data_IF_500841679172
#
_entry.id   IF_500841679172
#
_cell.length_a   1.000
_cell.length_b   1.000
_cell.length_c   1.000
_cell.angle_alpha   90.00
_cell.angle_beta   90.00
_cell.angle_gamma   90.00
#
_symmetry.space_group_name_H-M   'P 1'
#
loop_
_entity.id
_entity.type
_entity.pdbx_description
1 polymer ?
#
# COMPACT_ATOMS: atom_id res chain seq x y z
N UNK A 1 72.37 36.37 -9.72
CA UNK A 1 71.01 36.21 -10.59
C UNK A 1 70.50 34.55 -10.86
N UNK A 2 69.31 34.12 -10.70
CA UNK A 2 68.61 32.63 -11.22
C UNK A 2 67.88 32.42 -10.21
N UNK A 3 66.36 33.33 -10.34
CA UNK A 3 65.49 32.76 -9.51
C UNK A 3 64.42 31.93 -10.34
N UNK A 4 64.30 30.48 -10.25
CA UNK A 4 63.68 29.63 -10.77
C UNK A 4 61.65 30.33 -10.25
N UNK A 5 61.16 30.14 -11.30
CA UNK A 5 59.78 30.24 -11.02
C UNK A 5 59.18 28.88 -11.05
N UNK A 6 57.83 29.13 -9.98
CA UNK A 6 57.41 28.06 -9.31
C UNK A 6 56.11 27.84 -10.32
N UNK A 7 55.86 26.64 -10.52
CA UNK A 7 54.81 26.31 -11.25
C UNK A 7 53.07 26.43 -11.16
N UNK A 8 52.61 27.30 -11.80
CA UNK A 8 51.34 27.66 -11.37
C UNK A 8 50.29 26.47 -10.81
N UNK A 9 49.71 26.75 -9.55
CA UNK A 9 48.62 25.39 -9.48
C UNK A 9 47.59 25.24 -9.96
N UNK A 10 47.23 24.80 -11.34
CA UNK A 10 46.10 24.55 -11.89
C UNK A 10 45.44 24.30 -11.02
N UNK A 11 44.11 25.35 -10.83
CA UNK A 11 42.53 24.37 -9.89
C UNK A 11 42.09 23.05 -10.88
N UNK A 12 42.31 22.27 -10.33
CA UNK A 12 41.37 20.50 -10.80
C UNK A 12 40.11 21.37 -10.36
N UNK A 13 39.26 21.73 -11.46
CA UNK A 13 38.01 22.09 -11.45
C UNK A 13 37.22 20.78 -11.96
N UNK A 14 37.29 19.19 -11.35
CA UNK A 14 36.32 18.28 -11.20
C UNK A 14 35.13 18.59 -11.06
N UNK A 15 34.21 18.69 -12.01
CA UNK A 15 32.81 18.58 -12.25
C UNK A 15 32.13 17.92 -10.92
N UNK A 16 31.84 18.70 -9.72
CA UNK A 16 30.77 18.05 -8.65
C UNK A 16 29.93 17.04 -8.96
N UNK A 17 30.45 16.08 -8.93
CA UNK A 17 29.09 14.53 -8.70
C UNK A 17 28.22 14.81 -7.98
N UNK A 18 28.24 15.65 -7.13
CA UNK A 18 27.48 16.14 -5.69
C UNK A 18 26.29 16.61 -6.53
N UNK A 19 25.76 16.75 -7.36
CA UNK A 19 24.56 17.40 -7.93
C UNK A 19 23.38 16.73 -8.37
N UNK A 20 24.34 15.72 -8.94
CA UNK A 20 23.42 14.34 -9.88
C UNK A 20 22.89 13.31 -8.86
N UNK A 21 23.57 13.45 -7.77
CA UNK A 21 22.70 12.65 -6.02
C UNK A 21 21.75 13.26 -5.74
N UNK A 22 22.02 14.39 -5.35
CA UNK A 22 21.37 15.43 -4.50
C UNK A 22 19.73 15.20 -5.88
N UNK A 23 19.49 15.48 -6.66
CA UNK A 23 18.42 15.49 -8.01
C UNK A 23 18.37 13.99 -7.93
N UNK A 24 18.46 12.68 -7.79
CA UNK A 24 17.96 11.65 -7.81
C UNK A 24 17.26 11.15 -6.28
N UNK A 25 18.41 11.95 -5.30
CA UNK A 25 17.53 11.51 -4.22
C UNK A 25 16.52 12.19 -3.63
N UNK A 26 15.96 13.00 -4.64
CA UNK A 26 15.05 14.12 -4.49
C UNK A 26 14.06 13.29 -4.99
N UNK A 27 14.17 13.03 -6.12
CA UNK A 27 13.26 12.44 -6.80
C UNK A 27 12.93 11.09 -6.22
N UNK A 28 13.99 10.36 -5.54
CA UNK A 28 13.12 9.30 -5.21
C UNK A 28 12.44 9.23 -3.85
N UNK A 29 12.55 10.03 -3.19
CA UNK A 29 11.79 11.06 -2.12
C UNK A 29 10.38 11.23 -2.43
N UNK A 30 10.20 11.84 -3.64
CA UNK A 30 9.04 12.70 -4.16
C UNK A 30 8.71 11.37 -5.03
N UNK A 31 8.47 10.55 -5.49
CA UNK A 31 8.03 9.49 -6.11
C UNK A 31 7.43 8.10 -5.02
N UNK A 32 8.58 8.37 -3.79
CA UNK A 32 8.03 7.92 -2.65
C UNK A 32 6.92 8.38 -1.77
N UNK A 33 6.77 9.50 -1.54
CA UNK A 33 5.91 10.39 -0.84
C UNK A 33 4.28 10.36 -2.00
N UNK A 34 4.35 10.13 -3.51
CA UNK A 34 3.53 10.18 -4.45
C UNK A 34 2.81 8.37 -4.18
N UNK A 35 3.63 7.31 -4.01
CA UNK A 35 2.99 6.19 -3.26
C UNK A 35 2.56 5.72 -2.24
N UNK A 36 3.18 6.63 -1.43
CA UNK A 36 1.99 6.99 0.06
C UNK A 36 0.53 7.62 -0.14
N UNK A 37 0.91 8.48 -0.78
CA UNK A 37 -0.73 9.24 -1.36
C UNK A 37 -1.66 7.88 -1.77
N UNK A 38 -0.64 7.57 -2.95
CA UNK A 38 -2.06 6.59 -3.43
C UNK A 38 -2.13 5.31 -2.44
N UNK A 39 -1.52 4.75 -1.88
CA UNK A 39 -1.43 3.53 -1.28
C UNK A 39 -3.33 4.13 0.24
N UNK A 40 -2.76 5.26 0.23
CA UNK A 40 -3.69 6.45 1.27
C UNK A 40 -5.13 6.23 0.44
N UNK A 41 -5.32 6.64 -0.08
CA UNK A 41 -6.26 6.54 -0.93
C UNK A 41 -7.34 5.00 -1.88
N UNK A 42 -5.90 3.98 -1.64
CA UNK A 42 -6.75 2.47 -1.48
C UNK A 42 -7.69 1.88 -0.27
N UNK A 43 -6.69 2.38 0.57
CA UNK A 43 -6.89 1.99 1.99
C UNK A 43 -8.53 2.62 2.38
N UNK A 44 -9.72 2.36 2.90
CA UNK A 44 -10.67 2.72 3.39
C UNK A 44 -11.03 3.16 4.83
N UNK A 45 -11.45 4.29 4.58
CA UNK A 45 -11.66 5.34 5.35
C UNK A 45 -12.39 4.50 7.24
N UNK A 46 -12.77 3.71 7.15
CA UNK A 46 -13.22 3.11 7.77
C UNK A 46 -11.92 2.61 8.70
N UNK A 47 -11.41 2.39 8.09
CA UNK A 47 -9.40 1.66 9.06
C UNK A 47 -8.82 2.95 9.68
N UNK A 48 -9.32 3.68 9.67
CA UNK A 48 -8.73 5.00 10.37
C UNK A 48 -9.64 5.59 11.06
N UNK A 49 -10.94 5.25 11.52
CA UNK A 49 -11.83 5.40 12.56
C UNK A 49 -10.74 5.86 13.78
N UNK A 50 -10.31 4.62 14.05
CA UNK A 50 -9.68 4.80 15.36
C UNK A 50 -8.65 5.87 15.74
N UNK A 51 -8.42 6.09 14.22
CA UNK A 51 -7.11 7.01 14.57
C UNK A 51 -7.90 8.91 14.91
N UNK A 52 -9.25 8.76 13.54
CA UNK A 52 -9.95 10.32 14.11
C UNK A 52 -10.16 10.43 15.36
N UNK A 53 -11.31 9.08 16.13
CA UNK A 53 -11.66 9.46 16.99
C UNK A 53 -10.45 9.85 18.22
N UNK A 54 -9.36 9.01 18.18
CA UNK A 54 -8.16 9.77 19.16
C UNK A 54 -8.15 11.67 18.83
N UNK A 55 -8.14 12.31 17.69
CA UNK A 55 -8.21 13.37 17.79
C UNK A 55 -9.47 13.75 18.19
N UNK A 56 -10.85 13.52 18.38
CA UNK A 56 -11.58 14.39 18.93
C UNK A 56 -11.92 14.14 20.25
N UNK A 57 -11.61 13.42 20.69
CA UNK A 57 -11.36 12.76 22.34
C UNK A 57 -10.91 14.52 23.37
N UNK A 58 -11.00 14.73 24.07
CA UNK A 58 -10.62 16.00 24.73
C UNK A 58 -9.68 16.14 25.10
N UNK A 59 -8.93 14.36 25.76
CA UNK A 59 -7.97 14.43 26.64
C UNK A 59 -7.13 14.70 25.68
N UNK A 60 -6.90 15.14 24.43
CA UNK A 60 -6.15 15.91 23.26
C UNK A 60 -6.10 17.44 23.22
N UNK A 61 -7.02 18.02 23.96
CA UNK A 61 -6.82 19.59 23.82
C UNK A 61 -7.00 19.81 25.47
N UNK A 62 -6.82 19.28 25.87
CA UNK A 62 -6.35 19.46 27.26
C UNK A 62 -4.48 19.70 27.65
N UNK A 63 -3.98 18.75 26.62
CA UNK A 63 -2.29 18.76 26.80
C UNK A 63 -1.94 20.06 26.26
N UNK A 64 -2.90 20.23 24.81
CA UNK A 64 -2.38 21.10 23.74
C UNK A 64 -2.36 22.55 24.65
N UNK A 65 -3.07 22.82 25.40
CA UNK A 65 -3.59 23.82 26.23
C UNK A 65 -2.60 24.26 27.07
N UNK A 66 -1.79 23.48 27.74
CA UNK A 66 -0.65 23.57 28.81
C UNK A 66 0.64 23.72 28.46
N UNK A 67 0.96 23.51 27.17
CA UNK A 67 2.43 24.12 26.21
C UNK A 67 2.31 25.25 25.38
N UNK A 68 1.44 26.46 26.36
CA UNK A 68 2.16 28.04 25.81
C UNK A 68 2.46 28.58 27.07
N UNK A 69 4.08 28.00 27.59
CA UNK A 69 4.55 28.86 28.63
C UNK A 69 5.56 28.00 28.93
N UNK A 70 6.70 27.89 27.90
CA UNK A 70 7.93 27.72 28.33
C UNK A 70 8.85 28.01 26.81
N UNK A 71 9.32 29.19 26.92
CA UNK A 71 10.79 29.75 25.71
C UNK A 71 12.26 28.38 26.34
N UNK A 72 12.40 27.65 25.30
CA UNK A 72 13.35 26.80 26.12
C UNK A 72 14.83 27.07 25.34
N UNK A 73 15.71 27.76 25.36
CA UNK A 73 17.05 28.47 24.55
C UNK A 73 17.97 27.63 24.64
N UNK A 74 18.86 26.44 23.15
CA UNK A 74 20.03 25.75 23.18
C UNK A 74 20.41 24.85 24.82
N UNK A 75 20.74 24.39 23.39
CA UNK A 75 22.10 23.36 24.07
C UNK A 75 21.71 21.50 25.00
N UNK A 76 22.23 20.80 24.00
CA UNK A 76 23.18 19.92 24.46
C UNK A 76 22.72 18.59 25.83
N UNK A 77 22.80 17.37 25.19
CA UNK A 77 23.16 16.13 26.16
C UNK A 77 22.92 15.46 26.53
N UNK A 78 22.42 14.33 26.10
CA UNK A 78 22.74 12.67 26.47
C UNK A 78 22.30 12.78 28.21
N UNK A 79 21.96 11.74 28.76
CA UNK A 79 21.56 10.31 29.43
C UNK A 79 20.62 9.66 29.68
N UNK A 80 20.54 8.59 29.57
CA UNK A 80 20.30 7.19 30.11
C UNK A 80 18.85 7.01 30.87
N UNK A 81 17.77 6.38 30.37
CA UNK A 81 17.57 4.73 30.93
C UNK A 81 16.88 4.58 32.52
N UNK A 82 15.91 4.22 31.98
CA UNK A 82 14.73 3.80 33.14
C UNK A 82 13.22 3.49 32.96
N UNK A 83 12.54 2.21 32.52
CA UNK A 83 11.29 2.30 33.26
C UNK A 83 10.46 2.96 34.03
N UNK A 84 9.42 3.47 33.23
CA UNK A 84 8.18 3.43 33.99
C UNK A 84 6.83 3.28 32.71
N UNK A 85 6.06 2.26 33.12
CA UNK A 85 4.76 2.26 32.48
C UNK A 85 3.97 3.63 32.21
N UNK A 86 3.88 3.57 30.87
CA UNK A 86 3.36 4.99 30.30
C UNK A 86 2.78 4.17 29.27
N UNK A 87 1.97 4.26 29.14
CA UNK A 87 1.21 4.16 28.07
C UNK A 87 0.62 5.52 27.04
N UNK A 88 2.28 6.33 26.72
CA UNK A 88 1.93 7.39 26.26
C UNK A 88 1.69 7.77 24.72
N UNK A 89 0.17 8.30 24.65
CA UNK A 89 -0.57 8.29 23.57
C UNK A 89 0.40 8.95 23.14
N UNK A 90 1.19 8.33 21.89
CA UNK A 90 1.87 9.06 20.62
C UNK A 90 0.77 9.90 19.72
N UNK A 91 1.23 10.88 20.14
CA UNK A 91 0.70 11.90 19.03
C UNK A 91 0.78 11.69 17.01
N UNK A 92 -0.28 10.99 17.30
CA UNK A 92 -0.22 9.79 15.47
C UNK A 92 -0.42 10.61 14.52
N UNK A 93 -0.66 12.11 14.24
CA UNK A 93 -1.18 12.50 12.97
C UNK A 93 0.11 13.73 12.35
N UNK A 94 -0.26 14.15 11.55
CA UNK A 94 0.45 15.00 10.51
C UNK A 94 -0.28 16.17 10.90
N UNK A 95 0.59 17.52 10.58
CA UNK A 95 0.27 18.56 11.07
C UNK A 95 -1.46 19.07 10.51
N UNK A 96 -1.90 18.07 9.69
CA UNK A 96 -3.40 18.52 8.35
C UNK A 96 -4.20 17.63 8.91
N UNK A 97 -4.09 16.62 9.96
CA UNK A 97 -4.68 16.28 10.63
C UNK A 97 -5.38 14.68 9.65
N UNK A 98 -4.29 14.16 8.78
CA UNK A 98 -3.96 13.20 7.95
C UNK A 98 -3.14 11.84 8.65
N UNK A 99 -2.94 10.34 8.19
CA UNK A 99 -2.51 9.57 8.94
C UNK A 99 -1.29 9.64 8.60
N UNK A 100 -0.43 9.45 9.57
CA UNK A 100 0.98 9.41 9.79
C UNK A 100 1.36 8.55 8.65
N UNK A 101 2.69 8.23 8.04
CA UNK A 101 3.07 7.45 7.01
C UNK A 101 3.33 5.81 7.68
N UNK A 102 3.56 5.60 9.32
CA UNK A 102 3.53 4.49 9.87
C UNK A 102 2.30 3.88 9.94
N UNK A 103 1.42 4.79 10.18
CA UNK A 103 -0.08 4.22 10.07
C UNK A 103 -1.40 3.72 8.91
N UNK A 104 -0.59 4.65 7.90
CA UNK A 104 -0.71 4.49 6.09
C UNK A 104 -0.12 3.09 6.18
N UNK A 105 1.01 2.40 6.35
CA UNK A 105 1.37 1.01 5.86
C UNK A 105 0.89 0.17 6.74
N UNK A 106 0.52 0.52 8.33
CA UNK A 106 0.08 0.03 9.44
C UNK A 106 -1.13 -0.72 8.71
N UNK A 107 -2.19 0.33 8.37
CA UNK A 107 -3.74 0.23 8.21
C UNK A 107 -3.62 -0.45 6.45
N UNK A 108 -2.75 -0.57 5.48
CA UNK A 108 -2.56 -1.20 4.50
C UNK A 108 -2.25 -2.18 4.63
N UNK A 109 -1.50 -3.23 5.49
CA UNK A 109 -1.03 -4.47 5.57
C UNK A 109 -2.21 -5.06 6.80
N UNK A 110 -3.09 -4.62 7.45
CA UNK A 110 -4.18 -4.94 8.03
C UNK A 110 -5.75 -5.33 6.97
N UNK A 111 -5.72 -4.08 5.96
CA UNK A 111 -6.53 -4.25 4.77
C UNK A 111 -6.39 -5.10 3.86
N UNK A 112 -5.10 -5.22 3.60
CA UNK A 112 -4.55 -6.46 2.46
C UNK A 112 -4.97 -8.05 3.27
N UNK A 113 -4.21 -7.90 4.53
CA UNK A 113 -5.06 -9.59 5.45
C UNK A 113 -6.00 -9.69 5.22
N UNK A 114 -7.34 -8.30 5.39
CA UNK A 114 -8.54 -8.71 5.35
C UNK A 114 -9.13 -9.35 3.85
N UNK A 115 -8.58 -8.51 2.73
CA UNK A 115 -8.98 -8.57 2.01
C UNK A 115 -8.60 -10.58 1.49
N UNK A 116 -7.69 -10.73 1.70
CA UNK A 116 -7.00 -12.06 1.57
C UNK A 116 -7.88 -13.28 2.35
N UNK A 117 -8.67 -12.72 3.62
CA UNK A 117 -9.19 -13.27 4.32
C UNK A 117 -10.88 -13.54 3.22
N UNK A 118 -11.61 -12.53 3.04
CA UNK A 118 -12.41 -12.35 2.13
C UNK A 118 -12.40 -13.52 1.11
N UNK A 119 -11.50 -13.04 0.17
CA UNK A 119 -10.96 -13.89 -1.14
C UNK A 119 -11.05 -15.09 -0.84
N UNK A 120 -10.47 -15.81 0.44
CA UNK A 120 -10.41 -16.90 0.92
C UNK A 120 -11.88 -17.92 1.20
N UNK A 121 -12.52 -16.53 2.11
CA UNK A 121 -14.38 -17.23 2.33
C UNK A 121 -14.90 -17.55 1.09
N UNK A 122 -15.25 -16.44 0.48
CA UNK A 122 -15.30 -16.34 -0.86
C UNK A 122 -15.16 -17.51 -1.96
N UNK A 123 -14.08 -18.18 -1.80
CA UNK A 123 -13.82 -19.17 -2.48
C UNK A 123 -13.80 -20.45 -1.59
N UNK A 124 -14.01 -20.74 -0.91
CA UNK A 124 -14.66 -21.47 0.10
C UNK A 124 -16.20 -22.22 -0.10
N UNK A 125 -16.85 -20.89 -0.42
CA UNK A 125 -18.62 -20.79 -0.43
C UNK A 125 -18.69 -21.30 -2.01
N UNK A 126 -17.91 -20.68 -3.11
CA UNK A 126 -17.88 -21.24 -4.20
C UNK A 126 -17.87 -22.36 -4.42
N UNK A 127 -16.12 -22.78 -3.82
CA UNK A 127 -16.59 -24.61 -3.57
C UNK A 127 -17.71 -25.13 -3.09
N UNK A 128 -18.25 -24.64 -2.52
CA UNK A 128 -19.25 -25.89 -1.90
C UNK A 128 -20.74 -25.90 -3.10
N UNK A 129 -20.65 -24.11 -3.65
CA UNK A 129 -21.70 -24.28 -4.45
C UNK A 129 -21.76 -24.79 -5.81
N UNK A 130 -20.64 -24.86 -5.49
CA UNK A 130 -20.25 -25.21 -7.33
C UNK A 130 -20.27 -27.05 -7.13
N UNK A 131 -20.20 -28.02 -6.19
CA UNK A 131 -20.46 -29.52 -5.65
C UNK A 131 -21.94 -29.63 -5.51
N UNK A 132 -22.59 -28.40 -4.87
CA UNK A 132 -24.07 -28.38 -5.04
C UNK A 132 -24.65 -28.66 -6.17
N UNK A 133 -24.42 -27.63 -7.14
CA UNK A 133 -24.63 -27.81 -8.26
C UNK A 133 -24.35 -29.39 -8.97
N UNK A 134 -23.37 -29.75 -8.81
CA UNK A 134 -23.08 -31.12 -10.00
C UNK A 134 -23.80 -31.89 -9.21
N UNK A 135 -23.91 -31.63 -7.76
CA UNK A 135 -24.93 -33.13 -7.37
C UNK A 135 -26.27 -32.69 -7.73
N UNK A 136 -26.94 -31.48 -7.95
CA UNK A 136 -28.24 -31.71 -8.76
C UNK A 136 -28.42 -31.73 -10.09
N UNK A 137 -27.33 -31.44 -10.88
CA UNK A 137 -27.20 -31.62 -12.40
C UNK A 137 -27.85 -33.13 -12.22
N UNK A 138 -26.59 -33.82 -11.49
CA UNK A 138 -26.50 -35.74 -11.57
C UNK A 138 -27.74 -36.12 -11.04
N UNK A 139 -28.79 -35.35 -10.07
CA UNK A 139 -30.16 -35.55 -9.56
C UNK A 139 -31.57 -35.57 -10.76
N UNK A 140 -31.39 -34.59 -10.88
CA UNK A 140 -32.01 -33.99 -12.53
C UNK A 140 -32.06 -34.24 -13.51
N UNK A 141 -30.69 -34.98 -13.80
CA UNK A 141 -29.91 -35.39 -15.30
C UNK A 141 -30.06 -34.47 -16.46
N UNK A 142 -30.09 -32.74 -16.17
CA UNK A 142 -29.93 -31.46 -16.68
C UNK A 142 -28.39 -31.23 -16.98
N UNK A 143 -27.69 -31.77 -18.09
CA UNK A 143 -26.58 -31.33 -18.39
C UNK A 143 -26.03 -29.26 -18.62
N UNK A 144 -25.65 -29.01 -17.39
CA UNK A 144 -25.40 -28.01 -17.19
C UNK A 144 -23.81 -27.20 -17.96
N UNK A 145 -24.24 -26.93 -19.14
CA UNK A 145 -23.01 -26.44 -20.26
C UNK A 145 -22.56 -24.81 -20.36
N UNK A 146 -23.37 -24.13 -19.92
CA UNK A 146 -23.62 -22.59 -19.57
C UNK A 146 -22.39 -22.22 -18.63
N UNK A 147 -22.08 -22.91 -17.69
CA UNK A 147 -21.34 -22.80 -16.86
C UNK A 147 -20.33 -23.12 -15.72
N UNK A 148 -19.10 -22.38 -15.82
CA UNK A 148 -17.58 -23.06 -14.97
C UNK A 148 -18.22 -23.60 -13.82
N UNK A 149 -17.80 -25.39 -13.54
CA UNK A 149 -17.66 -25.56 -12.58
C UNK A 149 -16.13 -26.52 -12.33
N UNK A 150 -15.64 -25.60 -13.27
CA UNK A 150 -14.18 -26.84 -12.63
C UNK A 150 -13.23 -26.07 -11.99
N UNK A 151 -13.32 -24.16 -11.88
CA UNK A 151 -12.26 -23.61 -11.83
C UNK A 151 -13.12 -22.36 -10.84
N UNK A 152 -12.88 -22.26 -9.49
CA UNK A 152 -13.05 -21.07 -9.28
C UNK A 152 -12.86 -19.88 -9.16
N UNK A 153 -13.57 -18.54 -9.78
CA UNK A 153 -12.97 -17.22 -10.25
C UNK A 153 -12.00 -16.67 -9.53
N UNK A 154 -11.17 -17.32 -8.23
CA UNK A 154 -10.32 -16.57 -7.56
C UNK A 154 -9.15 -17.26 -8.47
N UNK A 155 -9.15 -18.84 -8.55
CA UNK A 155 -8.82 -19.50 -9.19
C UNK A 155 -8.09 -19.23 -10.93
N UNK A 156 -9.15 -18.96 -11.34
CA UNK A 156 -8.98 -17.75 -12.62
C UNK A 156 -8.27 -16.58 -12.72
N UNK A 157 -9.00 -15.53 -11.49
CA UNK A 157 -8.04 -14.23 -11.24
C UNK A 157 -6.83 -14.16 -11.12
N UNK A 158 -6.07 -15.28 -10.36
CA UNK A 158 -4.86 -15.69 -9.86
C UNK A 158 -4.31 -15.99 -11.15
N UNK A 159 -4.90 -16.77 -11.91
CA UNK A 159 -3.98 -16.99 -13.29
C UNK A 159 -3.38 -15.88 -14.21
N UNK A 160 -4.44 -14.75 -14.08
CA UNK A 160 -4.43 -13.81 -14.79
C UNK A 160 -3.53 -13.07 -14.25
N UNK A 161 -2.67 -13.27 -12.87
CA UNK A 161 -1.71 -12.22 -12.76
C UNK A 161 -0.19 -13.48 -12.41
N UNK A 162 -0.70 -14.49 -12.95
CA UNK A 162 0.13 -14.77 -13.24
C UNK A 162 0.55 -16.23 -11.60
N UNK A 163 -0.36 -16.11 -11.13
CA UNK A 163 -0.40 -16.86 -9.61
C UNK A 163 -1.13 -18.48 -9.86
N UNK A 164 -0.43 -19.23 -8.96
CA UNK A 164 -1.68 -20.61 -8.70
C UNK A 164 -1.50 -21.29 -9.71
N UNK A 165 -1.72 -22.50 -9.50
CA UNK A 165 -2.26 -23.60 -10.52
C UNK A 165 -2.49 -23.68 -11.77
N UNK A 166 -3.54 -22.61 -12.15
CA UNK A 166 -3.69 -22.06 -13.50
C UNK A 166 -3.03 -21.41 -14.22
N UNK A 167 -1.47 -20.74 -13.78
CA UNK A 167 -1.04 -19.86 -14.01
C UNK A 167 0.21 -20.39 -15.02
N UNK A 168 -0.52 -19.97 -16.37
CA UNK A 168 0.67 -20.14 -17.80
C UNK A 168 -0.70 -21.48 -18.50
N UNK A 169 -1.86 -21.65 -18.25
CA UNK A 169 -2.91 -21.99 -19.07
C UNK A 169 -3.74 -21.50 -19.27
N UNK A 170 -3.58 -20.14 -19.16
CA UNK A 170 -4.69 -18.94 -19.30
C UNK A 170 -4.40 -17.97 -20.60
N UNK A 171 -3.48 -18.21 -21.87
CA UNK A 171 -3.28 -17.60 -22.87
C UNK A 171 -4.14 -17.64 -23.92
N UNK A 172 -4.73 -19.02 -24.54
CA UNK A 172 -5.25 -18.93 -25.28
C UNK A 172 -7.52 -19.61 -25.30
N UNK A 173 -7.90 -19.40 -23.75
CA UNK A 173 -9.42 -19.90 -23.83
C UNK A 173 -10.12 -18.84 -23.69
N UNK A 174 -9.71 -17.38 -23.16
CA UNK A 174 -10.70 -16.54 -22.79
C UNK A 174 -11.05 -15.15 -23.82
N UNK A 175 -10.66 -15.31 -24.60
CA UNK A 175 -10.89 -13.93 -25.77
C UNK A 175 -12.07 -14.63 -26.67
N UNK A 176 -13.13 -15.44 -26.36
CA UNK A 176 -14.19 -16.16 -27.28
C UNK A 176 -15.40 -15.42 -27.37
N UNK A 177 -15.77 -14.68 -26.35
CA UNK A 177 -17.25 -14.24 -26.40
C UNK A 177 -17.66 -12.75 -26.50
N UNK A 178 -16.89 -11.94 -26.98
CA UNK A 178 -16.96 -10.70 -27.24
C UNK A 178 -17.97 -10.11 -28.46
N UNK A 179 -17.47 -11.34 -29.74
CA UNK A 179 -18.18 -11.15 -30.62
C UNK A 179 -19.42 -11.60 -31.55
N UNK A 180 -20.46 -11.13 -30.60
CA UNK A 180 -21.94 -11.39 -31.32
C UNK A 180 -23.32 -10.98 -31.46
N UNK A 181 -23.05 -9.72 -31.63
CA UNK A 181 -24.44 -9.21 -32.89
C UNK A 181 -24.53 -7.63 -33.24
N UNK A 182 -23.82 -7.76 -34.25
CA UNK A 182 -24.28 -6.07 -35.04
C UNK A 182 -24.05 -6.67 -36.44
N UNK A 183 -25.57 -7.44 -36.96
CA UNK A 183 -25.65 -7.76 -38.26
C UNK A 183 -26.95 -7.66 -38.66
N UNK A 184 -27.70 -6.55 -39.08
CA UNK A 184 -29.14 -6.15 -39.28
C UNK A 184 -29.10 -5.44 -41.15
N UNK A 185 -29.10 -6.64 -41.89
CA UNK A 185 -29.58 -6.31 -43.05
C UNK A 185 -30.98 -5.35 -43.44
N UNK A 186 -31.46 -4.33 -44.26
CA UNK A 186 -32.08 -3.70 -44.21
C UNK A 186 -31.74 -2.19 -44.99
#
# INVERSE_FOLDING_TARGET
MSSVPRPESEASSLPSTAGLTTENDRRRRDNLNDKMQSLLQVIPEDMFQEYYRRKDSKDFKDIAELDYGHSTPGSGGITGGGSGSSSKPKGTGTKDGKPNKGQILTQAVEYMTRLQAQVDARNREEVELILRVKELSKKTGVALNDINLDNTSAEIALARIGVGPLAGAAEDTLDGSDNFKGGHHG
#
